data_IF_741197784458
#
_entry.id   IF_741197784458
#
_cell.length_a   1.000
_cell.length_b   1.000
_cell.length_c   1.000
_cell.angle_alpha   90.00
_cell.angle_beta   90.00
_cell.angle_gamma   90.00
#
_symmetry.space_group_name_H-M   'P 1'
#
loop_
_entity.id
_entity.type
_entity.pdbx_description
1 polymer ?
#
# COMPACT_ATOMS: atom_id res chain seq x y z
N UNK A 1 10.47 5.68 -11.52
CA UNK A 1 9.93 4.33 -11.64
C UNK A 1 11.25 3.01 -10.89
N UNK A 2 10.52 2.45 -9.87
CA UNK A 2 11.74 1.05 -9.83
C UNK A 2 11.20 -0.01 -9.76
N UNK A 3 11.53 -0.96 -10.58
CA UNK A 3 10.93 -2.40 -10.15
C UNK A 3 11.90 -3.24 -9.99
N UNK A 4 11.66 -3.73 -8.88
CA UNK A 4 11.98 -4.85 -7.97
C UNK A 4 11.39 -5.82 -7.52
N UNK A 5 11.68 -6.88 -7.34
CA UNK A 5 10.71 -8.38 -7.28
C UNK A 5 9.57 -8.37 -8.37
N UNK A 6 9.23 -7.81 -9.35
CA UNK A 6 7.90 -7.90 -10.09
C UNK A 6 6.84 -6.92 -9.41
N UNK A 7 7.20 -5.65 -8.77
CA UNK A 7 6.48 -4.97 -8.55
C UNK A 7 6.68 -3.57 -8.58
N UNK A 8 5.85 -2.86 -9.53
CA UNK A 8 6.44 -1.99 -10.13
C UNK A 8 5.80 -0.21 -8.95
N UNK A 9 7.16 0.46 -8.46
CA UNK A 9 7.11 0.95 -7.59
C UNK A 9 6.82 2.98 -8.35
N UNK A 10 5.82 3.12 -7.77
CA UNK A 10 5.53 4.94 -8.74
C UNK A 10 6.32 5.83 -7.22
N UNK A 11 7.23 6.46 -7.56
CA UNK A 11 7.89 7.70 -6.99
C UNK A 11 6.71 8.17 -5.79
N UNK A 12 5.74 8.36 -6.12
CA UNK A 12 4.29 9.37 -5.72
C UNK A 12 3.99 8.08 -4.44
N UNK A 13 4.82 6.95 -4.53
CA UNK A 13 4.54 5.69 -2.92
C UNK A 13 6.07 5.93 -1.93
N UNK A 14 7.11 6.71 -3.14
CA UNK A 14 8.40 6.96 -1.77
C UNK A 14 7.99 8.41 -1.19
N UNK A 15 6.63 8.58 -1.15
CA UNK A 15 6.95 9.83 -0.47
C UNK A 15 6.94 9.35 1.68
N UNK A 16 8.04 9.92 1.92
CA UNK A 16 8.09 10.05 3.23
C UNK A 16 8.94 8.57 3.61
N UNK A 17 9.81 7.71 2.77
CA UNK A 17 11.33 6.89 2.97
C UNK A 17 10.46 5.78 3.46
N UNK A 18 9.52 5.11 3.28
CA UNK A 18 8.84 3.68 3.18
C UNK A 18 9.88 3.16 1.76
N UNK A 19 9.88 2.10 2.85
CA UNK A 19 10.85 1.18 1.15
C UNK A 19 9.41 -0.20 0.97
N UNK A 20 10.06 -0.92 0.35
CA UNK A 20 9.23 -1.91 -0.57
C UNK A 20 8.90 -2.96 0.75
N UNK A 21 9.89 -3.70 1.79
CA UNK A 21 10.22 -3.97 2.53
C UNK A 21 8.87 -3.62 4.03
N UNK A 22 8.89 -2.34 4.11
CA UNK A 22 7.86 -2.18 4.91
C UNK A 22 6.57 -2.10 4.60
N UNK A 23 6.32 -2.03 3.18
CA UNK A 23 4.71 -2.35 2.28
C UNK A 23 4.82 -4.69 2.61
N UNK A 24 5.59 -4.72 2.42
CA UNK A 24 5.61 -6.03 2.14
C UNK A 24 5.28 -6.80 4.17
N UNK A 25 5.76 -6.18 4.63
CA UNK A 25 5.37 -6.62 6.01
C UNK A 25 4.10 -6.10 6.71
N UNK A 26 3.69 -4.86 6.39
CA UNK A 26 2.07 -4.52 6.50
C UNK A 26 1.27 -5.51 5.43
N UNK A 27 1.88 -5.78 4.51
CA UNK A 27 0.70 -6.80 3.48
C UNK A 27 0.44 -8.11 4.52
N UNK A 28 1.75 -8.69 5.13
CA UNK A 28 2.11 -9.66 5.83
C UNK A 28 0.93 -9.84 6.97
N UNK A 29 1.35 -8.30 7.90
CA UNK A 29 0.39 -8.27 9.19
C UNK A 29 -0.88 -7.29 8.95
N UNK A 30 -1.85 -7.66 7.78
CA UNK A 30 -3.11 -6.82 7.97
C UNK A 30 -4.01 -6.64 8.77
N UNK A 31 -4.37 -5.61 8.73
CA UNK A 31 -4.96 -5.28 9.69
C UNK A 31 -6.46 -5.04 8.89
N UNK A 32 -6.70 -4.27 8.37
CA UNK A 32 -7.81 -4.19 7.48
C UNK A 32 -7.28 -4.30 5.32
N UNK A 33 -8.59 -4.54 5.10
CA UNK A 33 -8.46 -4.30 3.38
C UNK A 33 -9.84 -4.42 2.65
N UNK A 34 -9.79 -3.19 1.67
CA UNK A 34 -10.82 -3.14 0.72
C UNK A 34 -10.00 -3.16 -0.53
N UNK A 35 -10.75 -3.93 -1.56
CA UNK A 35 -10.95 -4.17 -2.80
C UNK A 35 -11.93 -4.03 -3.23
N UNK A 36 -11.69 -2.74 -4.52
CA UNK A 36 -12.34 -1.81 -5.38
C UNK A 36 -12.24 -2.02 -7.02
N UNK A 37 -13.02 -1.56 -7.69
CA UNK A 37 -12.92 -1.66 -8.87
C UNK A 37 -12.99 0.03 -9.63
N UNK A 38 -12.18 0.21 -10.52
CA UNK A 38 -12.15 2.28 -10.67
C UNK A 38 -11.74 1.77 -12.34
N UNK A 39 -12.50 2.45 -13.13
CA UNK A 39 -12.22 2.22 -15.13
C UNK A 39 -11.95 0.99 -15.41
N UNK A 40 -12.56 -0.06 -14.58
CA UNK A 40 -11.95 -1.52 -15.33
C UNK A 40 -11.31 -2.34 -14.68
N UNK A 41 -10.15 -1.68 -13.72
CA UNK A 41 -8.94 -1.85 -12.90
C UNK A 41 -8.98 -1.98 -11.08
N UNK A 42 -8.43 -3.26 -10.93
CA UNK A 42 -8.83 -4.12 -9.41
C UNK A 42 -7.46 -3.23 -8.80
N UNK A 43 -7.85 -2.31 -7.40
CA UNK A 43 -7.84 -1.97 -6.72
C UNK A 43 -7.45 -2.63 -5.37
N UNK A 44 -6.47 -2.73 -4.08
CA UNK A 44 -6.72 -2.95 -2.80
C UNK A 44 -6.15 -2.08 -2.00
N UNK A 45 -6.68 -1.53 -1.22
CA UNK A 45 -5.95 -0.74 -0.18
C UNK A 45 -6.21 -1.70 1.25
N UNK A 46 -5.24 -0.96 2.17
CA UNK A 46 -5.02 -2.00 3.11
C UNK A 46 -4.46 -1.59 3.93
N UNK A 47 -4.56 -1.40 5.61
CA UNK A 47 -3.99 -1.57 6.33
C UNK A 47 -2.98 -2.39 7.31
N UNK A 48 -2.16 -2.00 7.60
CA UNK A 48 -0.91 -3.43 7.95
C UNK A 48 0.05 -2.62 8.94
N UNK A 49 0.45 -3.66 9.71
CA UNK A 49 1.13 -3.07 10.59
C UNK A 49 2.49 -2.58 10.21
N UNK A 50 3.19 -1.83 11.03
CA UNK A 50 4.62 -1.26 10.27
C UNK A 50 5.40 -1.84 11.28
N UNK A 51 6.66 -2.86 11.22
CA UNK A 51 7.90 -2.92 11.86
C UNK A 51 7.91 -3.05 13.18
N UNK A 52 6.37 -2.91 14.13
CA UNK A 52 6.57 -1.98 15.58
C UNK A 52 6.98 -0.24 15.96
N UNK A 53 7.10 0.78 15.11
CA UNK A 53 7.56 1.67 15.13
C UNK A 53 6.44 1.76 15.92
N UNK A 54 6.52 2.62 17.31
CA UNK A 54 5.58 2.93 18.04
C UNK A 54 4.86 4.37 17.94
N UNK A 55 5.47 5.10 16.79
CA UNK A 55 5.10 6.27 16.31
C UNK A 55 4.27 6.64 15.05
N UNK A 56 4.68 5.11 14.05
CA UNK A 56 3.42 4.76 12.94
C UNK A 56 3.59 3.46 13.43
N UNK A 57 2.23 3.23 13.94
CA UNK A 57 2.03 1.89 14.14
C UNK A 57 1.60 0.86 13.09
N UNK A 58 0.79 1.72 12.18
CA UNK A 58 0.39 1.14 10.74
C UNK A 58 0.74 2.08 9.71
N UNK A 59 0.77 1.17 8.93
CA UNK A 59 0.83 1.68 7.57
C UNK A 59 -0.47 1.57 6.35
N UNK A 60 -1.31 2.65 5.85
CA UNK A 60 -1.73 2.46 4.62
C UNK A 60 -1.47 2.31 3.51
N UNK A 61 -1.69 1.23 2.78
CA UNK A 61 -0.85 1.17 0.86
C UNK A 61 -2.35 0.99 0.22
N UNK A 62 -1.84 1.71 -0.98
CA UNK A 62 -2.90 1.12 -2.20
C UNK A 62 -2.13 1.02 -2.90
N UNK A 63 -3.10 -0.12 -3.77
CA UNK A 63 -2.25 -0.72 -5.01
C UNK A 63 -3.03 -1.02 -6.02
N UNK A 64 -2.53 -1.70 -6.85
CA UNK A 64 -3.60 -2.28 -8.22
C UNK A 64 -2.71 -3.45 -8.82
N UNK A 65 -3.59 -3.79 -8.75
CA UNK A 65 -2.92 -5.71 -9.98
C UNK A 65 -3.57 -5.56 -11.01
N UNK A 66 -2.26 -5.74 -12.12
CA UNK A 66 -2.42 -5.31 -13.42
C UNK A 66 -3.36 -6.59 -14.14
N UNK A 67 -3.49 -6.55 -15.44
CA UNK A 67 -3.92 -8.11 -16.32
C UNK A 67 -2.71 -8.57 -16.57
N UNK A 68 -1.96 -8.28 -16.24
CA UNK A 68 0.06 -8.91 -16.59
C UNK A 68 0.25 -9.65 -14.69
N UNK A 69 -0.20 -9.88 -13.86
CA UNK A 69 0.12 -9.90 -12.32
C UNK A 69 1.01 -9.33 -11.65
N UNK A 70 1.16 -8.19 -12.27
CA UNK A 70 2.39 -7.16 -11.68
C UNK A 70 1.66 -6.23 -10.65
N UNK A 71 1.98 -5.94 -9.49
CA UNK A 71 1.67 -5.33 -8.42
C UNK A 71 2.35 -3.38 -8.50
N UNK A 72 1.29 -2.86 -8.74
CA UNK A 72 1.63 -1.27 -9.08
C UNK A 72 1.26 -0.60 -7.16
N UNK A 73 2.11 -0.17 -6.62
CA UNK A 73 1.75 0.45 -5.14
C UNK A 73 2.20 1.80 -5.44
N UNK A 74 0.24 2.40 -5.08
CA UNK A 74 0.62 4.41 -5.98
C UNK A 74 0.81 5.06 -4.58
N UNK A 75 0.48 4.18 -3.39
CA UNK A 75 0.37 5.18 -1.92
C UNK A 75 0.72 4.20 -1.03
N UNK A 76 1.81 4.84 -0.02
CA UNK A 76 1.79 4.48 1.65
C UNK A 76 2.27 5.41 2.64
N UNK A 77 1.69 5.32 3.37
CA UNK A 77 1.63 6.95 4.11
C UNK A 77 0.98 6.11 5.41
N UNK A 78 1.24 6.97 6.07
CA UNK A 78 1.27 6.18 8.46
C UNK A 78 -0.41 6.21 7.95
N UNK A 79 -1.52 5.18 8.41
CA UNK A 79 -2.54 5.50 8.89
C UNK A 79 -3.01 6.64 9.91
N UNK A 80 -4.02 7.38 9.04
CA UNK A 80 -4.61 8.69 9.82
C UNK A 80 -5.65 8.33 9.82
N UNK A 81 -6.25 8.84 11.23
CA UNK A 81 -7.71 8.48 11.43
C UNK A 81 -8.22 9.57 10.32
N UNK A 82 -9.30 8.73 9.77
CA UNK A 82 -10.10 9.44 8.80
C UNK A 82 -9.84 9.20 7.41
N UNK A 83 -8.67 8.38 6.81
CA UNK A 83 -8.49 8.87 5.61
C UNK A 83 -9.97 7.50 4.94
N UNK A 84 -9.49 6.42 5.71
CA UNK A 84 -10.28 5.23 4.96
C UNK A 84 -11.98 5.69 5.01
N UNK A 85 -12.42 6.51 6.25
CA UNK A 85 -13.99 7.05 5.84
C UNK A 85 -14.49 8.05 5.06
N UNK A 86 -13.41 8.39 3.89
CA UNK A 86 -13.68 9.12 2.47
C UNK A 86 -14.30 7.71 1.86
N UNK A 87 -16.12 7.50 1.75
CA UNK A 87 -16.71 7.15 0.80
C UNK A 87 -16.66 7.97 0.05
#
# INVERSE_FOLDING_TARGET
MVKDRGIEWKDAAAKHDYTLDDVLDAASHVVRIRRYRERGEEYVRFIGEHHGDPLVPRLEVIMKLTARNEIVVFHVEAETDGFMDRT
#
